data_IF_520984565652
#
_entry.id   IF_520984565652
#
_cell.length_a   1.000
_cell.length_b   1.000
_cell.length_c   1.000
_cell.angle_alpha   90.00
_cell.angle_beta   90.00
_cell.angle_gamma   90.00
#
_symmetry.space_group_name_H-M   'P 1'
#
loop_
_entity.id
_entity.type
_entity.pdbx_description
1 polymer ?
#
# COMPACT_ATOMS: atom_id res chain seq x y z
N UNK A 1 4.56 -75.90 -27.98
CA UNK A 1 5.25 -74.84 -28.48
C UNK A 1 4.69 -73.91 -28.31
N UNK A 2 4.23 -73.28 -26.70
CA UNK A 2 3.82 -72.04 -27.01
C UNK A 2 4.83 -70.68 -26.32
N UNK A 3 5.34 -69.73 -27.05
CA UNK A 3 5.99 -68.71 -26.47
C UNK A 3 4.87 -68.16 -25.94
N UNK A 4 5.50 -67.74 -24.32
CA UNK A 4 4.57 -66.61 -23.03
C UNK A 4 5.36 -65.37 -23.84
N UNK A 5 4.89 -64.38 -23.90
CA UNK A 5 5.77 -63.10 -24.04
C UNK A 5 5.14 -62.03 -23.02
N UNK A 6 5.99 -61.92 -22.12
CA UNK A 6 5.20 -61.42 -21.17
C UNK A 6 5.66 -59.82 -21.68
N UNK A 7 4.58 -58.90 -21.80
CA UNK A 7 5.24 -57.37 -21.63
C UNK A 7 4.88 -56.91 -20.35
N UNK A 8 5.97 -56.08 -20.28
CA UNK A 8 6.03 -55.20 -18.56
C UNK A 8 5.72 -53.86 -19.25
N UNK A 9 4.21 -53.41 -19.24
CA UNK A 9 3.94 -52.40 -19.35
C UNK A 9 4.65 -51.54 -17.99
N UNK A 10 5.93 -50.63 -18.47
CA UNK A 10 5.96 -49.66 -17.03
C UNK A 10 5.56 -48.28 -17.77
N UNK A 11 4.62 -48.26 -16.32
CA UNK A 11 3.81 -46.68 -15.72
C UNK A 11 4.90 -45.73 -15.97
N UNK A 12 5.28 -44.63 -16.30
CA UNK A 12 5.58 -44.01 -16.11
C UNK A 12 5.05 -42.58 -15.53
N UNK A 13 4.88 -42.94 -14.15
CA UNK A 13 3.91 -41.18 -13.37
C UNK A 13 4.88 -40.23 -13.67
N UNK A 14 4.35 -39.81 -14.29
CA UNK A 14 4.65 -38.07 -14.90
C UNK A 14 4.31 -37.19 -13.50
N UNK A 15 5.39 -37.11 -12.63
CA UNK A 15 4.84 -36.14 -11.49
C UNK A 15 5.10 -34.49 -11.81
N UNK A 16 3.83 -33.69 -12.65
CA UNK A 16 4.36 -32.73 -12.84
C UNK A 16 3.80 -31.87 -11.58
N UNK A 17 5.30 -31.46 -11.47
CA UNK A 17 5.70 -30.37 -10.25
C UNK A 17 4.95 -29.45 -11.05
N UNK A 18 3.71 -28.65 -10.37
CA UNK A 18 2.93 -27.68 -10.64
C UNK A 18 3.79 -26.64 -9.98
N UNK A 19 4.83 -25.63 -10.57
CA UNK A 19 5.71 -24.33 -10.06
C UNK A 19 4.42 -23.37 -10.33
N UNK A 20 4.08 -23.44 -8.80
CA UNK A 20 3.31 -22.11 -8.39
C UNK A 20 4.36 -20.89 -8.99
N UNK A 21 3.96 -19.91 -10.00
CA UNK A 21 4.39 -19.10 -10.90
C UNK A 21 4.02 -17.45 -9.82
N UNK A 22 4.93 -16.80 -9.13
CA UNK A 22 5.08 -16.23 -8.29
C UNK A 22 4.14 -14.35 -9.91
N UNK A 23 2.96 -14.51 -9.37
CA UNK A 23 2.56 -13.49 -10.24
C UNK A 23 3.86 -12.58 -10.40
N UNK A 24 3.27 -11.57 -11.81
CA UNK A 24 4.40 -10.29 -11.36
C UNK A 24 3.83 -9.53 -10.75
N UNK A 25 4.42 -8.78 -10.09
CA UNK A 25 3.66 -7.82 -9.25
C UNK A 25 3.47 -8.04 -7.57
N UNK A 26 3.51 -9.31 -7.14
CA UNK A 26 2.91 -9.70 -5.74
C UNK A 26 4.08 -9.15 -4.85
N UNK A 27 5.24 -9.24 -5.05
CA UNK A 27 6.11 -8.91 -4.06
C UNK A 27 5.95 -7.41 -4.26
N UNK A 28 5.75 -6.59 -5.28
CA UNK A 28 5.94 -4.56 -5.40
C UNK A 28 4.77 -4.38 -3.96
N UNK A 29 3.26 -5.17 -4.19
CA UNK A 29 2.37 -4.86 -3.56
C UNK A 29 2.37 -5.18 -1.97
N UNK A 30 3.36 -6.55 -1.94
CA UNK A 30 3.77 -6.79 -0.31
C UNK A 30 4.69 -5.83 0.11
N UNK A 31 5.37 -5.01 -0.43
CA UNK A 31 6.39 -4.11 -0.14
C UNK A 31 6.00 -2.68 0.27
N UNK A 32 5.13 -2.69 -0.60
CA UNK A 32 4.16 -1.21 -0.87
C UNK A 32 2.94 -1.28 0.76
N UNK A 33 2.66 -2.65 1.04
CA UNK A 33 1.37 -3.08 2.21
C UNK A 33 2.58 -2.35 3.28
N UNK A 34 3.85 -2.97 3.53
CA UNK A 34 4.82 -2.95 4.45
C UNK A 34 4.96 -1.50 4.67
N UNK A 35 5.48 -0.85 3.98
CA UNK A 35 5.76 1.23 3.73
C UNK A 35 4.12 1.50 4.26
N UNK A 36 3.31 1.24 3.75
CA UNK A 36 1.84 1.92 4.50
C UNK A 36 1.84 1.78 5.68
N UNK A 37 2.04 0.03 5.99
CA UNK A 37 1.95 0.44 7.76
C UNK A 37 2.86 1.14 8.21
N UNK A 38 4.26 0.75 8.12
CA UNK A 38 5.18 1.62 8.85
C UNK A 38 4.58 3.52 9.03
N UNK A 39 4.33 3.52 7.50
CA UNK A 39 3.79 5.15 7.23
C UNK A 39 2.89 5.45 8.71
N UNK A 40 1.74 4.66 8.84
CA UNK A 40 0.75 4.86 9.85
C UNK A 40 1.52 4.76 11.58
N UNK A 41 2.60 4.15 11.49
CA UNK A 41 3.00 4.22 13.16
C UNK A 41 4.59 4.80 13.01
N UNK A 42 4.54 5.73 12.13
CA UNK A 42 5.44 6.69 11.95
C UNK A 42 5.41 8.00 11.47
N UNK A 43 4.33 8.20 11.06
CA UNK A 43 3.81 9.41 11.55
C UNK A 43 2.79 9.57 12.72
N UNK A 44 2.56 11.05 13.32
CA UNK A 44 1.95 11.80 14.65
C UNK A 44 0.61 12.08 14.17
N UNK A 45 -0.18 11.89 14.52
CA UNK A 45 -1.59 12.54 13.99
C UNK A 45 -1.32 13.94 15.23
N UNK A 46 -2.54 14.87 15.46
CA UNK A 46 -3.24 15.83 16.11
C UNK A 46 -3.91 14.86 17.19
N UNK A 47 -3.80 15.39 18.44
CA UNK A 47 -4.70 14.84 19.69
C UNK A 47 -6.03 15.07 18.89
N UNK A 48 -7.15 13.93 19.46
CA UNK A 48 -8.53 13.90 19.42
C UNK A 48 -9.08 13.92 17.49
N UNK A 49 -7.94 12.96 17.28
CA UNK A 49 -8.21 12.30 15.53
C UNK A 49 -9.41 10.82 15.92
N UNK A 50 -8.91 10.29 14.86
CA UNK A 50 -9.97 8.95 14.79
C UNK A 50 -10.23 8.63 16.24
N UNK A 51 -11.50 8.31 16.23
CA UNK A 51 -11.98 7.54 17.91
C UNK A 51 -11.89 6.25 16.96
N UNK A 52 -11.47 5.03 17.93
CA UNK A 52 -12.51 3.74 18.10
C UNK A 52 -11.30 2.86 16.88
N UNK A 53 -11.09 3.35 16.00
CA UNK A 53 -10.21 2.62 14.95
C UNK A 53 -9.74 3.83 13.71
N UNK A 54 -7.83 3.55 13.51
CA UNK A 54 -7.13 3.97 12.31
C UNK A 54 -7.88 3.61 11.05
N UNK A 55 -7.73 4.38 10.29
CA UNK A 55 -8.59 3.90 8.95
C UNK A 55 -7.92 4.19 7.67
N UNK A 56 -7.24 3.12 6.97
CA UNK A 56 -6.47 2.82 5.85
C UNK A 56 -7.32 2.62 4.70
N UNK A 57 -7.91 3.77 3.89
CA UNK A 57 -8.59 3.85 3.02
C UNK A 57 -8.05 3.51 1.35
N UNK A 58 -8.25 2.47 0.82
CA UNK A 58 -7.73 2.52 -1.42
C UNK A 58 -8.86 3.29 -1.71
N UNK A 59 -8.19 4.07 -2.46
CA UNK A 59 -9.14 4.63 -3.93
C UNK A 59 -9.39 3.37 -4.80
N UNK A 60 -10.84 2.86 -4.83
CA UNK A 60 -11.02 1.80 -5.72
C UNK A 60 -10.45 0.52 -5.76
N UNK A 61 -10.97 -0.51 -6.01
CA UNK A 61 -10.39 -1.49 -6.25
C UNK A 61 -8.95 -2.23 -6.15
N UNK A 62 -8.10 -2.39 -5.26
CA UNK A 62 -6.64 -2.61 -6.04
C UNK A 62 -6.07 -3.59 -5.01
N UNK A 63 -5.41 -4.32 -5.58
CA UNK A 63 -4.68 -6.14 -5.23
C UNK A 63 -3.89 -5.91 -3.66
N UNK A 64 -3.57 -4.37 -3.53
CA UNK A 64 -2.47 -3.94 -2.89
C UNK A 64 -3.48 -4.26 -1.31
N UNK A 65 -5.45 -4.33 -1.26
CA UNK A 65 -5.50 -4.26 -0.16
C UNK A 65 -5.81 -5.91 0.72
N UNK A 66 -5.65 -6.53 0.19
CA UNK A 66 -5.30 -8.27 0.31
C UNK A 66 -3.88 -7.94 1.46
N UNK A 67 -2.96 -7.47 0.77
CA UNK A 67 -1.56 -7.92 1.51
C UNK A 67 -1.31 -6.86 2.47
N UNK A 68 -2.26 -5.49 2.40
CA UNK A 68 -2.01 -4.56 3.39
C UNK A 68 -3.01 -5.08 4.50
N UNK A 69 -4.60 -5.81 4.35
CA UNK A 69 -5.50 -6.62 5.72
C UNK A 69 -4.00 -7.42 6.41
N UNK A 70 -3.28 -8.10 5.32
CA UNK A 70 -2.85 -9.69 5.71
C UNK A 70 -1.87 -8.70 6.87
N UNK A 71 -0.90 -7.55 6.43
CA UNK A 71 -0.21 -7.08 7.37
C UNK A 71 -0.54 -6.16 8.45
N UNK A 72 -1.91 -5.99 8.40
CA UNK A 72 -2.18 -4.66 9.40
C UNK A 72 -3.42 -5.95 10.09
N UNK A 73 -2.88 -7.08 10.71
CA UNK A 73 -4.33 -7.79 11.01
C UNK A 73 -3.64 -8.17 12.49
N UNK A 74 -4.67 -7.62 13.50
CA UNK A 74 -4.20 -7.70 14.80
C UNK A 74 -3.38 -6.58 15.36
N UNK A 75 -2.91 -5.66 14.30
CA UNK A 75 -2.31 -4.43 14.78
C UNK A 75 -2.73 -3.14 15.40
N UNK A 76 -2.03 -2.59 16.14
CA UNK A 76 -2.84 -1.25 16.47
C UNK A 76 -1.71 -0.47 16.80
N UNK A 77 -2.30 0.99 16.43
CA UNK A 77 -1.24 1.86 17.02
C UNK A 77 -2.00 3.22 17.61
N UNK A 78 -1.09 3.34 18.45
CA UNK A 78 -1.30 4.40 19.96
C UNK A 78 -3.15 3.55 20.44
N UNK A 79 -2.86 2.25 20.58
CA UNK A 79 -4.08 1.35 20.83
C UNK A 79 -5.28 1.58 19.92
N UNK A 80 -5.35 2.04 18.90
CA UNK A 80 -6.56 2.20 17.75
C UNK A 80 -6.66 0.68 16.91
N UNK A 81 -7.03 -0.13 16.98
CA UNK A 81 -7.11 -0.96 15.63
C UNK A 81 -6.95 -0.63 14.43
N UNK A 82 -5.94 -1.01 13.16
CA UNK A 82 -6.18 -0.76 11.77
C UNK A 82 -7.34 -1.27 11.04
N UNK A 83 -7.78 -0.64 10.22
CA UNK A 83 -8.99 -1.25 9.24
C UNK A 83 -8.67 -0.83 8.03
N UNK A 84 -8.35 -1.90 7.11
CA UNK A 84 -8.79 -1.41 5.71
C UNK A 84 -9.36 -1.35 5.21
N UNK A 85 -9.64 -0.84 4.00
CA UNK A 85 -10.97 -0.30 3.33
C UNK A 85 -10.85 -0.27 1.55
N UNK A 86 -11.76 -0.65 1.13
CA UNK A 86 -11.48 0.22 -0.33
C UNK A 86 -12.78 1.15 -0.56
N UNK A 87 -12.45 2.01 -1.22
CA UNK A 87 -13.33 3.64 -1.15
C UNK A 87 -13.68 3.51 -3.16
N UNK A 88 -14.83 4.34 -3.28
CA UNK A 88 -14.93 4.56 -4.45
C UNK A 88 -15.30 5.25 -4.48
N UNK A 89 -15.97 6.21 -3.68
CA UNK A 89 -16.06 8.30 -3.91
C UNK A 89 -15.18 8.96 -2.76
N UNK A 90 -14.66 9.68 -2.85
CA UNK A 90 -13.75 10.53 -1.65
C UNK A 90 -14.35 10.68 -0.30
N UNK A 91 -13.93 9.76 1.04
CA UNK A 91 -14.19 9.74 2.27
C UNK A 91 -13.97 10.68 2.98
N UNK A 92 -14.26 11.50 3.56
CA UNK A 92 -13.23 12.21 4.73
C UNK A 92 -13.00 11.35 6.11
N UNK A 93 -13.71 10.56 6.01
CA UNK A 93 -13.26 9.56 7.55
C UNK A 93 -11.92 8.48 7.41
N UNK A 94 -11.08 9.14 6.40
CA UNK A 94 -9.71 8.03 6.38
C UNK A 94 -8.97 9.14 7.36
N UNK A 95 -8.05 7.76 7.84
CA UNK A 95 -6.84 8.77 8.52
C UNK A 95 -5.36 8.49 7.16
N UNK A 96 -5.56 7.10 7.02
CA UNK A 96 -4.40 7.25 5.78
C UNK A 96 -5.16 6.95 4.10
N UNK A 97 -5.01 7.93 3.21
CA UNK A 97 -5.86 7.79 2.01
C UNK A 97 -4.66 7.11 0.87
N UNK A 98 -4.60 6.04 0.68
CA UNK A 98 -4.07 5.69 -1.21
C UNK A 98 -4.93 5.51 -2.22
N UNK A 99 -4.03 6.28 -2.96
CA UNK A 99 -4.86 6.20 -4.11
C UNK A 99 -3.44 5.67 -5.63
N UNK A 100 -3.61 4.47 -6.05
CA UNK A 100 -3.50 3.78 -7.04
C UNK A 100 -3.23 4.84 -8.40
N UNK A 101 -2.09 4.40 -8.97
CA UNK A 101 -1.89 5.39 -9.96
C UNK A 101 -2.92 5.20 -11.32
N UNK A 102 -3.37 4.09 -11.23
CA UNK A 102 -4.91 3.91 -12.38
C UNK A 102 -6.16 4.32 -11.99
N UNK A 103 -6.31 4.78 -10.61
CA UNK A 103 -7.70 5.18 -10.32
C UNK A 103 -8.06 5.94 -10.76
N UNK A 104 -7.40 7.46 -11.53
CA UNK A 104 -7.75 8.49 -12.38
C UNK A 104 -8.06 9.94 -12.05
N UNK A 105 -8.70 9.87 -10.41
CA UNK A 105 -9.30 10.65 -9.77
C UNK A 105 -8.65 11.26 -8.60
N UNK A 106 -6.93 11.64 -8.74
CA UNK A 106 -6.39 11.40 -7.44
C UNK A 106 -6.96 12.73 -7.11
N UNK A 107 -6.60 14.07 -8.09
CA UNK A 107 -7.05 15.52 -7.28
C UNK A 107 -8.58 15.50 -6.79
N UNK A 108 -9.49 14.75 -7.21
CA UNK A 108 -10.60 15.13 -6.37
C UNK A 108 -10.62 14.28 -5.33
N UNK A 109 -9.89 13.40 -5.26
CA UNK A 109 -9.56 12.77 -3.48
C UNK A 109 -8.88 13.62 -2.96
N UNK A 110 -8.05 13.84 -3.20
CA UNK A 110 -6.62 15.18 -2.58
C UNK A 110 -7.26 16.52 -2.25
N UNK A 111 -8.56 16.90 -2.85
CA UNK A 111 -9.79 17.98 -2.81
C UNK A 111 -10.02 17.68 -1.16
N UNK A 112 -11.06 16.86 -1.28
CA UNK A 112 -11.82 16.13 -0.08
C UNK A 112 -11.55 15.78 1.49
N UNK A 113 -9.78 15.82 0.97
CA UNK A 113 -9.70 15.55 2.61
C UNK A 113 -8.46 16.92 2.56
N UNK A 114 -8.57 18.24 1.67
CA UNK A 114 -8.00 18.94 2.37
C UNK A 114 -7.63 19.84 3.22
N UNK A 115 -7.19 20.36 4.13
CA UNK A 115 -6.86 20.85 5.21
C UNK A 115 -7.28 19.53 6.75
N UNK A 116 -7.34 18.53 6.13
CA UNK A 116 -7.46 17.63 7.42
C UNK A 116 -6.24 16.75 7.65
N UNK A 117 -5.95 16.01 8.80
CA UNK A 117 -5.18 15.35 8.92
C UNK A 117 -5.32 13.71 8.64
N UNK A 118 -5.17 13.94 7.08
CA UNK A 118 -5.20 12.53 6.54
C UNK A 118 -3.73 12.38 5.62
N UNK A 119 -3.33 11.32 5.66
CA UNK A 119 -1.82 10.85 5.17
C UNK A 119 -2.19 10.45 3.93
N UNK A 120 -2.21 11.42 2.93
CA UNK A 120 -2.11 11.05 1.35
C UNK A 120 -1.07 10.26 0.75
N UNK A 121 -1.35 9.27 0.09
CA UNK A 121 -0.24 8.13 -0.42
C UNK A 121 -0.30 8.46 -1.85
N UNK A 122 0.48 8.03 -2.79
CA UNK A 122 -0.20 8.37 -3.84
C UNK A 122 0.67 7.27 -4.74
N UNK A 123 0.95 6.62 -6.09
CA UNK A 123 1.89 6.18 -7.28
C UNK A 123 1.75 7.04 -8.42
N UNK A 124 1.57 8.31 -8.52
CA UNK A 124 1.62 8.88 -9.50
C UNK A 124 2.44 9.95 -9.65
N UNK A 125 3.23 10.58 -11.33
CA UNK A 125 4.53 11.29 -11.08
C UNK A 125 4.00 12.79 -10.79
N UNK A 126 2.66 12.55 -11.23
CA UNK A 126 2.43 14.05 -10.63
C UNK A 126 1.95 14.48 -8.97
N UNK A 127 1.60 13.14 -8.29
CA UNK A 127 0.88 13.08 -6.81
C UNK A 127 1.66 14.35 -6.05
N UNK A 128 2.97 14.14 -6.14
CA UNK A 128 3.17 15.52 -5.36
C UNK A 128 3.31 16.73 -5.55
N UNK A 129 3.30 17.41 -7.44
CA UNK A 129 2.68 18.72 -7.68
C UNK A 129 1.27 19.01 -6.96
N UNK A 130 -0.02 17.92 -7.36
CA UNK A 130 -1.18 18.15 -6.35
C UNK A 130 -1.05 17.94 -5.23
N UNK A 131 -0.09 18.31 -4.35
CA UNK A 131 -0.73 18.33 -3.10
C UNK A 131 -0.49 17.24 -1.93
N UNK A 132 0.35 16.09 -3.00
CA UNK A 132 0.40 14.51 -2.19
C UNK A 132 1.29 14.65 -0.62
N UNK A 133 1.18 13.81 0.43
CA UNK A 133 2.28 14.11 1.24
C UNK A 133 2.97 13.04 1.11
N UNK A 134 2.87 11.82 0.47
CA UNK A 134 3.59 10.97 0.20
C UNK A 134 3.46 9.94 -1.15
N UNK A 135 4.50 9.84 -1.71
CA UNK A 135 4.38 8.99 -3.18
C UNK A 135 5.12 7.94 -3.41
N UNK A 136 4.85 6.53 -3.79
CA UNK A 136 5.70 5.40 -4.03
C UNK A 136 6.14 5.72 -5.81
N UNK A 137 7.54 5.22 -5.98
CA UNK A 137 7.85 5.42 -6.93
C UNK A 137 8.73 4.24 -7.58
N UNK A 138 9.37 3.24 -8.45
CA UNK A 138 9.98 2.60 -8.82
C UNK A 138 11.41 3.03 -9.36
N UNK A 139 12.24 2.89 -8.52
CA UNK A 139 13.82 3.24 -8.87
C UNK A 139 14.73 1.55 -9.41
N UNK A 140 14.54 1.46 -10.86
CA UNK A 140 14.71 -0.09 -11.16
C UNK A 140 13.63 -1.03 -10.85
N UNK A 141 13.72 -2.20 -10.37
CA UNK A 141 13.05 -2.82 -9.83
C UNK A 141 12.52 -2.76 -8.17
N UNK A 142 13.54 -1.32 -7.71
CA UNK A 142 12.89 -1.09 -5.95
C UNK A 142 11.67 -0.42 -5.55
N UNK A 143 10.78 -0.73 -4.77
CA UNK A 143 9.98 0.32 -4.58
C UNK A 143 10.79 1.28 -3.81
N UNK A 144 10.62 3.17 -3.84
CA UNK A 144 10.69 3.42 -3.43
C UNK A 144 9.65 4.62 -2.76
N UNK A 145 9.72 5.89 -1.73
CA UNK A 145 9.18 6.61 -1.57
C UNK A 145 9.70 7.82 -1.23
N UNK A 146 9.04 8.94 -1.76
CA UNK A 146 9.27 10.24 -1.69
C UNK A 146 8.34 11.50 -0.60
N UNK A 147 8.29 12.23 0.53
CA UNK A 147 7.40 12.39 1.09
C UNK A 147 7.67 14.36 1.08
N UNK A 148 6.84 15.06 1.38
CA UNK A 148 6.50 16.35 1.14
C UNK A 148 6.04 16.79 2.75
N UNK A 149 7.37 16.95 3.37
CA UNK A 149 7.36 17.55 5.10
C UNK A 149 6.49 18.36 5.16
N UNK A 150 6.12 19.71 4.36
CA UNK A 150 5.15 20.60 4.30
C UNK A 150 3.90 20.52 4.24
N UNK A 151 3.82 19.46 3.33
CA UNK A 151 2.47 19.24 3.03
C UNK A 151 1.92 18.56 4.11
N UNK A 152 2.56 17.61 4.71
CA UNK A 152 2.20 16.85 5.82
C UNK A 152 1.83 18.29 6.99
N UNK A 153 2.72 19.31 7.20
CA UNK A 153 2.95 19.84 8.27
C UNK A 153 1.81 21.03 8.32
N UNK A 154 1.49 21.28 6.87
CA UNK A 154 0.34 21.96 6.73
C UNK A 154 -1.54 21.06 7.43
N UNK A 155 -1.30 19.76 7.23
CA UNK A 155 -2.36 19.15 7.58
C UNK A 155 -2.10 18.57 9.14
N UNK A 156 -1.27 19.60 9.96
CA UNK A 156 -1.07 18.67 11.76
C UNK A 156 -0.19 17.38 11.84
N UNK A 157 0.12 16.83 10.33
CA UNK A 157 1.03 15.74 10.20
C UNK A 157 2.52 15.98 11.02
N UNK A 158 2.74 15.11 11.79
CA UNK A 158 4.13 15.10 12.13
C UNK A 158 5.01 14.27 11.51
N UNK A 159 6.03 13.80 10.46
CA UNK A 159 6.61 12.72 10.36
C UNK A 159 7.69 12.45 11.01
N UNK A 160 7.80 11.58 11.24
CA UNK A 160 8.89 11.00 12.29
C UNK A 160 10.48 11.63 11.27
N UNK A 161 11.50 11.71 12.11
CA UNK A 161 12.76 11.93 11.62
C UNK A 161 13.70 10.49 10.99
N UNK A 162 12.62 9.02 11.67
CA UNK A 162 13.47 7.63 11.02
C UNK A 162 12.81 7.82 9.63
N UNK A 163 11.24 7.81 9.25
CA UNK A 163 10.71 8.02 8.13
C UNK A 163 10.78 8.77 7.23
N UNK A 164 11.85 9.95 7.46
CA UNK A 164 12.38 11.06 6.84
C UNK A 164 13.73 10.84 6.10
N UNK A 165 14.23 9.67 6.65
CA UNK A 165 16.02 9.48 6.42
C UNK A 165 15.53 8.31 5.56
N UNK A 166 14.70 8.19 4.89
CA UNK A 166 14.06 6.48 4.18
C UNK A 166 13.70 7.10 2.60
N UNK A 167 13.24 8.09 2.85
CA UNK A 167 12.50 9.15 2.17
C UNK A 167 13.33 9.68 0.77
N UNK A 168 13.19 10.08 -0.20
CA UNK A 168 13.17 11.09 -0.89
C UNK A 168 12.18 12.21 -0.65
N UNK A 169 13.10 13.65 -0.30
CA UNK A 169 12.09 14.48 0.33
C UNK A 169 11.85 15.55 -0.90
N UNK A 170 11.05 15.71 -0.91
CA UNK A 170 10.55 17.09 -1.97
C UNK A 170 10.18 18.25 -1.00
N UNK A 171 10.92 19.41 -1.58
CA UNK A 171 9.96 20.51 -0.91
C UNK A 171 8.86 20.79 -1.54
N UNK A 172 8.61 22.30 -1.52
CA UNK A 172 7.29 22.78 -1.69
C UNK A 172 8.06 23.53 -3.03
N UNK A 173 6.83 22.83 -4.26
CA UNK A 173 6.90 23.25 -5.61
C UNK A 173 6.18 25.07 -5.40
#
# INVERSE_FOLDING_TARGET
MRRLCLSLLALCLATTVVRAQAQPGTGEYEIKAAFLYNFVRLVEWPAGGSTGSMRICIAGPHPIQERLEETVRGETVEGQPLVVRSILQPDTGCDVLFIPRRFGAASEYLRAVEGRPVLTVGEAPEFMQQGGIANFFLEGKRVRFEINPTAASRVNLRISSRLLQLARLVGPT
#
